data_IF_652804848655
#
_entry.id   IF_652804848655
#
_cell.length_a   1.000
_cell.length_b   1.000
_cell.length_c   1.000
_cell.angle_alpha   90.00
_cell.angle_beta   90.00
_cell.angle_gamma   90.00
#
_symmetry.space_group_name_H-M   'P 1'
#
loop_
_entity.id
_entity.type
_entity.pdbx_description
1 polymer ?
#
# COMPACT_ATOMS: atom_id res chain seq x y z
N UNK A 1 -47.00 -31.38 32.37
CA UNK A 1 -47.33 -29.57 32.56
C UNK A 1 -46.13 -28.85 33.35
N UNK A 2 -45.75 -28.25 33.00
CA UNK A 2 -44.95 -27.36 33.40
C UNK A 2 -44.01 -26.13 32.59
N UNK A 3 -44.40 -24.73 32.96
CA UNK A 3 -43.94 -23.53 32.34
C UNK A 3 -42.92 -23.58 32.00
N UNK A 4 -42.29 -22.69 30.71
CA UNK A 4 -40.97 -22.32 30.42
C UNK A 4 -40.99 -20.77 29.82
N UNK A 5 -40.74 -19.81 30.69
CA UNK A 5 -40.57 -18.33 30.92
C UNK A 5 -39.98 -18.15 29.04
N UNK A 6 -40.57 -16.98 28.36
CA UNK A 6 -40.61 -16.13 27.83
C UNK A 6 -39.88 -14.57 28.65
N UNK A 7 -38.28 -14.73 28.69
CA UNK A 7 -38.03 -13.27 29.30
C UNK A 7 -37.76 -12.29 28.12
N UNK A 8 -38.83 -11.08 28.54
CA UNK A 8 -38.68 -10.28 27.64
C UNK A 8 -37.35 -9.06 28.45
N UNK A 9 -36.33 -8.83 27.89
CA UNK A 9 -35.50 -7.98 28.09
C UNK A 9 -35.77 -5.98 28.00
N UNK A 10 -36.25 -5.50 28.35
CA UNK A 10 -36.11 -4.12 27.71
C UNK A 10 -35.10 -3.26 28.23
N UNK A 11 -33.74 -3.59 27.42
CA UNK A 11 -32.97 -2.51 27.79
C UNK A 11 -33.23 -1.38 27.31
N UNK A 12 -33.30 -0.46 28.05
CA UNK A 12 -34.25 0.73 28.22
C UNK A 12 -32.68 1.94 27.35
N UNK A 13 -32.69 2.53 25.74
CA UNK A 13 -31.95 3.08 25.36
C UNK A 13 -31.77 3.31 24.47
N UNK A 14 -31.72 2.12 23.53
CA UNK A 14 -30.50 1.70 22.60
C UNK A 14 -31.49 1.66 21.30
N UNK A 15 -31.57 2.22 20.28
CA UNK A 15 -32.14 1.79 18.82
C UNK A 15 -31.54 1.00 18.40
N UNK A 16 -31.40 -0.52 18.54
CA UNK A 16 -30.55 -1.25 17.53
C UNK A 16 -31.51 -0.83 15.66
N UNK A 17 -30.52 -1.15 14.72
CA UNK A 17 -31.29 -1.21 12.99
C UNK A 17 -32.00 -2.47 12.98
N UNK A 18 -33.03 -2.58 12.29
CA UNK A 18 -33.85 -3.64 11.86
C UNK A 18 -33.15 -5.17 11.84
N UNK A 19 -31.87 -5.15 11.40
CA UNK A 19 -31.10 -6.21 11.47
C UNK A 19 -30.17 -7.04 12.04
N UNK A 20 -30.71 -6.88 13.73
CA UNK A 20 -29.86 -7.24 15.02
C UNK A 20 -30.19 -8.76 15.04
N UNK A 21 -29.67 -9.95 14.78
CA UNK A 21 -30.30 -10.78 15.85
C UNK A 21 -29.24 -11.16 16.98
N UNK A 22 -29.92 -11.74 17.96
CA UNK A 22 -29.30 -12.55 18.91
C UNK A 22 -29.49 -14.13 18.96
N UNK A 23 -28.52 -14.91 18.84
CA UNK A 23 -28.56 -16.52 18.94
C UNK A 23 -28.11 -16.45 20.15
N UNK A 24 -28.86 -17.32 20.78
CA UNK A 24 -28.78 -18.20 22.20
C UNK A 24 -28.28 -19.29 21.80
N UNK A 25 -27.24 -19.71 22.07
CA UNK A 25 -26.97 -21.25 22.04
C UNK A 25 -27.40 -21.98 23.44
N UNK A 26 -28.62 -23.08 23.20
CA UNK A 26 -28.27 -23.60 24.67
C UNK A 26 -27.89 -25.40 24.53
N UNK A 27 -26.77 -25.33 25.30
CA UNK A 27 -26.31 -26.69 24.93
C UNK A 27 -27.52 -27.86 26.10
N UNK A 28 -27.90 -28.65 25.49
CA UNK A 28 -27.89 -29.71 26.77
C UNK A 28 -27.60 -31.13 25.55
N UNK A 29 -26.22 -31.58 26.05
CA UNK A 29 -26.77 -32.76 25.91
C UNK A 29 -27.55 -33.92 26.41
N UNK A 30 -28.16 -34.37 25.02
CA UNK A 30 -28.84 -36.29 25.29
C UNK A 30 -29.18 -36.46 23.56
N UNK A 31 -28.82 -37.35 23.10
CA UNK A 31 -28.76 -38.30 21.71
C UNK A 31 -30.44 -38.21 21.61
N UNK A 32 -30.77 -37.89 20.79
CA UNK A 32 -32.78 -38.11 20.59
C UNK A 32 -31.90 -38.02 18.86
N UNK A 33 -32.45 -39.21 18.72
CA UNK A 33 -32.76 -39.39 16.69
C UNK A 33 -34.17 -39.56 17.13
N UNK A 34 -34.42 -38.21 15.86
CA UNK A 34 -35.85 -38.26 15.19
C UNK A 34 -36.76 -37.01 15.91
N UNK A 35 -36.13 -35.83 15.69
CA UNK A 35 -37.11 -34.43 15.64
C UNK A 35 -37.48 -33.63 14.83
N UNK A 36 -38.62 -34.36 14.53
CA UNK A 36 -39.67 -33.34 13.25
C UNK A 36 -40.10 -32.12 13.85
N UNK A 37 -39.38 -31.05 13.33
CA UNK A 37 -39.28 -29.79 13.72
C UNK A 37 -40.40 -29.24 13.09
N UNK A 38 -41.39 -28.44 13.89
CA UNK A 38 -42.43 -27.69 12.94
C UNK A 38 -42.19 -26.21 12.56
N UNK A 39 -42.12 -26.14 11.14
CA UNK A 39 -42.26 -24.84 10.42
C UNK A 39 -42.47 -23.32 11.76
N UNK A 40 -41.95 -22.49 12.02
CA UNK A 40 -42.49 -21.41 12.61
C UNK A 40 -43.21 -20.69 11.24
N UNK A 41 -44.51 -20.13 11.51
CA UNK A 41 -45.00 -19.34 10.62
C UNK A 41 -45.13 -17.82 11.08
N UNK A 42 -44.36 -17.40 9.96
CA UNK A 42 -44.11 -15.62 9.94
C UNK A 42 -45.31 -15.40 9.47
N UNK A 43 -46.33 -14.17 9.90
CA UNK A 43 -47.34 -14.01 8.97
C UNK A 43 -46.55 -12.55 8.00
N UNK A 44 -47.20 -13.51 6.42
CA UNK A 44 -46.41 -12.60 5.36
C UNK A 44 -44.87 -12.65 4.57
N UNK A 45 -44.84 -13.94 4.65
CA UNK A 45 -43.68 -15.21 4.28
C UNK A 45 -43.57 -16.05 3.68
N UNK A 46 -42.97 -16.28 2.58
CA UNK A 46 -43.69 -17.92 2.02
C UNK A 46 -42.43 -18.86 2.71
N UNK A 47 -42.77 -19.83 2.11
CA UNK A 47 -42.12 -21.36 3.10
C UNK A 47 -40.91 -21.14 2.86
N UNK A 48 -40.46 -21.84 4.05
CA UNK A 48 -38.49 -21.25 4.34
C UNK A 48 -38.13 -23.55 4.30
N UNK A 49 -37.15 -23.41 3.31
CA UNK A 49 -36.28 -24.81 3.44
C UNK A 49 -34.85 -24.69 4.53
N UNK A 50 -34.89 -25.29 5.29
CA UNK A 50 -33.64 -25.41 5.98
C UNK A 50 -33.16 -26.90 5.92
N UNK A 51 -31.48 -26.65 5.09
CA UNK A 51 -30.78 -27.62 4.89
C UNK A 51 -29.69 -28.02 5.72
N UNK A 52 -29.47 -29.25 6.40
CA UNK A 52 -28.84 -29.37 7.04
C UNK A 52 -27.33 -30.10 6.16
N UNK A 53 -26.05 -29.57 6.58
CA UNK A 53 -25.02 -30.28 5.89
C UNK A 53 -24.33 -31.08 7.00
N UNK A 54 -23.47 -31.82 6.68
CA UNK A 54 -22.44 -33.20 7.97
C UNK A 54 -21.27 -32.81 7.37
N UNK A 55 -20.39 -32.03 8.33
CA UNK A 55 -19.12 -32.19 8.34
C UNK A 55 -18.75 -32.98 9.11
N UNK A 56 -17.39 -33.65 9.26
CA UNK A 56 -17.05 -34.97 10.48
C UNK A 56 -16.81 -34.53 11.76
N UNK A 57 -17.01 -33.63 12.28
CA UNK A 57 -17.45 -33.41 13.96
C UNK A 57 -17.79 -32.07 14.28
N UNK A 58 -19.73 -32.19 13.58
CA UNK A 58 -20.75 -31.37 14.70
C UNK A 58 -22.04 -31.05 13.81
N UNK A 59 -23.12 -30.86 13.78
CA UNK A 59 -24.09 -30.13 13.25
C UNK A 59 -24.00 -28.94 12.95
N UNK A 60 -23.54 -27.74 12.57
CA UNK A 60 -24.35 -27.01 12.31
C UNK A 60 -25.06 -26.42 11.54
N UNK A 61 -26.27 -25.65 11.99
CA UNK A 61 -27.10 -24.98 11.05
C UNK A 61 -27.09 -23.85 10.67
N UNK A 62 -27.01 -23.67 9.00
CA UNK A 62 -26.97 -22.49 8.31
C UNK A 62 -28.69 -21.95 7.70
N UNK A 63 -29.46 -20.69 7.70
CA UNK A 63 -29.91 -20.53 7.92
C UNK A 63 -30.00 -19.27 6.30
N UNK A 64 -30.17 -19.83 5.04
CA UNK A 64 -30.89 -18.79 3.94
C UNK A 64 -31.31 -17.94 3.86
N UNK A 65 -31.57 -16.89 3.83
CA UNK A 65 -32.50 -15.86 3.26
C UNK A 65 -32.75 -15.53 1.45
N UNK A 66 -33.38 -16.03 0.72
CA UNK A 66 -33.38 -15.39 -0.41
C UNK A 66 -34.53 -14.74 -0.32
N UNK A 67 -33.87 -13.47 -0.67
CA UNK A 67 -35.57 -12.10 -1.16
C UNK A 67 -35.85 -12.26 -2.91
N UNK A 68 -36.93 -12.84 -2.59
CA UNK A 68 -37.46 -13.11 -4.08
C UNK A 68 -37.16 -11.86 -4.72
N UNK A 69 -36.72 -11.88 -6.15
CA UNK A 69 -35.95 -10.76 -7.04
C UNK A 69 -35.10 -9.87 -6.72
N UNK A 70 -33.96 -9.85 -7.43
CA UNK A 70 -32.94 -8.87 -7.64
C UNK A 70 -31.39 -9.68 -7.11
N UNK A 71 -30.82 -9.84 -7.61
CA UNK A 71 -29.67 -10.13 -8.04
C UNK A 71 -28.90 -9.51 -6.87
N UNK A 72 -28.00 -9.47 -5.44
CA UNK A 72 -27.44 -8.88 -4.59
C UNK A 72 -25.93 -9.63 -4.92
N UNK A 73 -25.30 -8.86 -5.68
CA UNK A 73 -23.55 -9.23 -6.13
C UNK A 73 -22.97 -8.87 -4.18
N UNK A 74 -23.68 -8.05 -3.76
CA UNK A 74 -22.93 -7.23 -2.65
C UNK A 74 -22.94 -8.61 -1.43
N UNK A 75 -24.08 -9.52 -1.36
CA UNK A 75 -23.84 -10.34 -0.21
C UNK A 75 -22.65 -11.62 -0.82
N UNK A 76 -22.58 -12.29 -1.65
CA UNK A 76 -21.64 -12.85 -2.43
C UNK A 76 -20.47 -12.34 -2.48
N UNK A 77 -19.97 -10.98 -2.63
CA UNK A 77 -18.76 -10.25 -2.68
C UNK A 77 -18.55 -10.07 -1.34
N UNK A 78 -19.88 -9.64 -0.27
CA UNK A 78 -19.11 -10.04 0.90
C UNK A 78 -18.44 -10.93 2.01
N UNK A 79 -19.25 -12.34 1.19
CA UNK A 79 -19.08 -13.78 1.77
C UNK A 79 -17.77 -14.19 1.39
N UNK A 80 -17.59 -13.77 -0.52
CA UNK A 80 -16.11 -14.03 -0.45
C UNK A 80 -14.74 -13.51 -0.08
N UNK A 81 -15.12 -12.20 0.06
CA UNK A 81 -14.05 -11.10 1.10
C UNK A 81 -14.08 -11.86 2.57
N UNK A 82 -14.75 -12.16 3.10
CA UNK A 82 -14.92 -12.58 4.15
C UNK A 82 -13.98 -14.11 4.57
N UNK A 83 -14.13 -15.13 3.83
CA UNK A 83 -13.66 -16.50 3.35
C UNK A 83 -12.18 -16.30 2.58
N UNK A 84 -11.93 -15.19 2.33
CA UNK A 84 -10.79 -14.74 1.62
C UNK A 84 -9.80 -14.16 2.69
N UNK A 85 -10.00 -13.45 4.01
CA UNK A 85 -9.77 -12.72 5.03
C UNK A 85 -9.55 -14.25 5.64
N UNK A 86 -10.63 -15.17 5.75
CA UNK A 86 -10.49 -15.80 6.89
C UNK A 86 -8.52 -16.90 6.45
N UNK A 87 -8.49 -16.96 5.18
CA UNK A 87 -8.20 -17.77 4.55
C UNK A 87 -6.27 -17.11 4.33
N UNK A 88 -6.33 -15.13 4.65
CA UNK A 88 -5.57 -14.89 4.40
C UNK A 88 -4.85 -14.48 5.91
N UNK A 89 -5.51 -14.95 6.92
CA UNK A 89 -5.28 -15.33 8.61
C UNK A 89 -4.82 -16.64 8.84
N UNK A 90 -5.08 -17.91 7.75
CA UNK A 90 -3.71 -19.32 7.51
C UNK A 90 -2.73 -19.26 6.98
N UNK A 91 -2.55 -17.84 6.23
CA UNK A 91 -0.88 -17.37 6.07
C UNK A 91 -0.07 -17.04 6.75
N UNK A 92 -0.61 -16.53 8.31
CA UNK A 92 0.13 -16.02 9.13
C UNK A 92 1.64 -17.43 9.73
N UNK A 93 2.82 -16.51 10.16
CA UNK A 93 3.98 -16.83 10.73
C UNK A 93 3.65 -16.70 11.85
N UNK A 94 3.60 -17.67 12.86
CA UNK A 94 3.70 -17.50 14.89
C UNK A 94 5.35 -17.53 15.03
N UNK A 95 6.20 -16.80 15.21
CA UNK A 95 7.48 -17.10 16.77
C UNK A 95 6.73 -17.14 18.04
N UNK A 96 7.08 -18.68 18.94
CA UNK A 96 6.53 -18.66 20.24
C UNK A 96 7.97 -18.21 20.75
N UNK A 97 8.47 -17.58 21.99
CA UNK A 97 9.51 -17.63 22.80
C UNK A 97 9.01 -17.94 24.29
N UNK A 98 9.42 -19.27 24.79
CA UNK A 98 9.48 -19.44 26.07
C UNK A 98 10.15 -20.36 26.33
N UNK A 99 10.75 -20.67 27.66
CA UNK A 99 11.64 -21.08 28.05
C UNK A 99 11.35 -22.96 28.32
N UNK A 100 9.50 -22.67 29.28
CA UNK A 100 9.21 -23.92 29.44
C UNK A 100 9.16 -24.76 28.46
N UNK A 101 9.43 -25.97 27.98
CA UNK A 101 9.12 -26.96 26.61
C UNK A 101 8.01 -26.94 26.67
N UNK A 102 7.41 -27.88 27.93
CA UNK A 102 6.15 -28.02 27.97
C UNK A 102 4.91 -27.21 27.37
N UNK A 103 5.11 -25.77 28.03
CA UNK A 103 4.04 -24.80 27.50
C UNK A 103 4.17 -24.48 26.16
N UNK A 104 5.73 -24.08 25.82
CA UNK A 104 5.65 -23.86 24.29
C UNK A 104 5.20 -25.13 23.16
N UNK A 105 5.30 -25.86 23.60
CA UNK A 105 5.21 -27.26 22.61
C UNK A 105 3.72 -27.36 22.59
N UNK A 106 2.64 -27.45 23.26
CA UNK A 106 1.21 -27.62 23.47
C UNK A 106 0.86 -26.02 22.28
N UNK A 107 1.19 -24.83 22.56
CA UNK A 107 0.91 -23.89 22.05
C UNK A 107 1.75 -23.85 20.78
N UNK A 108 2.48 -24.30 20.44
CA UNK A 108 2.87 -24.98 18.75
C UNK A 108 2.16 -25.34 18.26
N UNK A 109 1.56 -26.93 19.10
CA UNK A 109 0.77 -27.97 18.65
C UNK A 109 -0.78 -27.38 18.23
N UNK A 110 -1.25 -26.28 19.22
CA UNK A 110 -2.39 -25.49 19.07
C UNK A 110 -2.50 -24.60 18.08
N UNK A 111 -1.54 -23.68 17.38
CA UNK A 111 -1.39 -23.01 16.21
C UNK A 111 -1.45 -23.61 14.93
N UNK A 112 -0.87 -24.62 15.28
CA UNK A 112 -0.95 -25.37 13.54
C UNK A 112 -2.03 -25.97 13.39
N UNK A 113 -2.89 -26.87 14.50
CA UNK A 113 -3.88 -27.57 14.78
C UNK A 113 -5.04 -26.60 14.48
N UNK A 114 -5.18 -24.70 14.09
CA UNK A 114 -5.81 -23.99 14.23
C UNK A 114 -5.46 -23.33 12.77
N UNK A 115 -4.18 -23.94 11.82
CA UNK A 115 -4.11 -23.23 10.42
C UNK A 115 -3.16 -22.65 10.22
N UNK A 116 -2.28 -22.44 11.21
CA UNK A 116 -0.95 -20.92 11.49
C UNK A 116 0.30 -21.84 10.93
N UNK A 117 0.98 -21.46 10.31
CA UNK A 117 2.56 -21.70 10.68
C UNK A 117 3.36 -21.13 11.80
N UNK A 118 4.42 -21.83 13.02
CA UNK A 118 4.29 -21.76 13.51
C UNK A 118 5.51 -22.66 14.12
N UNK A 119 6.78 -21.68 14.67
CA UNK A 119 7.86 -22.32 15.39
C UNK A 119 8.17 -22.06 16.46
N UNK A 120 8.51 -22.25 17.75
CA UNK A 120 9.34 -22.48 18.78
C UNK A 120 10.32 -21.94 18.96
N UNK A 121 11.19 -20.87 20.05
CA UNK A 121 12.42 -20.65 20.42
C UNK A 121 12.20 -20.31 21.90
N UNK A 122 13.34 -20.71 22.54
CA UNK A 122 13.50 -21.29 23.71
C UNK A 122 14.16 -20.17 24.57
N UNK A 123 14.86 -19.10 23.97
CA UNK A 123 15.51 -17.78 24.43
C UNK A 123 15.61 -16.63 23.01
N UNK A 124 15.92 -15.77 23.39
CA UNK A 124 15.98 -14.62 22.78
C UNK A 124 17.15 -14.61 21.63
N UNK A 125 18.08 -15.36 21.43
CA UNK A 125 18.95 -16.12 20.72
C UNK A 125 18.54 -16.69 19.67
N UNK A 126 18.28 -17.93 19.73
CA UNK A 126 17.18 -18.69 18.43
C UNK A 126 15.68 -17.87 18.25
N UNK A 127 15.43 -16.84 19.06
CA UNK A 127 14.73 -16.21 18.29
C UNK A 127 14.83 -15.07 17.18
N UNK A 128 16.14 -14.75 17.44
CA UNK A 128 16.88 -13.69 16.67
C UNK A 128 17.21 -14.90 15.35
N UNK A 129 17.94 -15.58 15.67
CA UNK A 129 18.18 -16.33 14.48
C UNK A 129 16.87 -17.20 13.55
N UNK A 130 15.44 -17.40 14.13
CA UNK A 130 14.54 -17.12 13.39
C UNK A 130 14.15 -15.95 12.31
N UNK A 131 14.05 -15.21 13.27
CA UNK A 131 13.68 -13.23 12.78
C UNK A 131 14.68 -12.94 11.50
N UNK A 132 16.25 -13.45 11.49
CA UNK A 132 16.90 -13.09 10.63
C UNK A 132 16.42 -13.83 9.80
N UNK A 133 15.94 -15.16 9.63
CA UNK A 133 16.02 -16.47 8.44
C UNK A 133 14.81 -16.30 7.55
N UNK A 134 13.57 -15.63 8.46
CA UNK A 134 12.88 -15.55 7.18
C UNK A 134 11.60 -14.78 8.19
N UNK A 135 10.56 -14.16 7.35
CA UNK A 135 9.22 -13.56 7.90
C UNK A 135 8.87 -14.38 8.98
N UNK A 136 8.28 -12.80 10.00
CA UNK A 136 7.65 -13.62 10.96
C UNK A 136 6.53 -12.37 11.51
N UNK A 137 5.05 -12.80 11.52
CA UNK A 137 3.42 -12.15 11.68
C UNK A 137 3.71 -11.83 12.93
N UNK A 138 3.62 -12.73 13.76
CA UNK A 138 3.38 -12.05 15.01
C UNK A 138 4.49 -13.13 15.79
N UNK A 139 4.86 -12.45 16.74
CA UNK A 139 5.47 -13.23 17.99
C UNK A 139 5.26 -13.28 19.75
N UNK A 140 4.98 -14.31 19.85
CA UNK A 140 4.49 -14.56 21.10
C UNK A 140 6.03 -14.65 22.32
N UNK A 141 5.78 -13.83 23.30
CA UNK A 141 7.18 -14.15 24.20
C UNK A 141 6.63 -13.99 25.87
N UNK A 142 7.46 -14.73 26.24
CA UNK A 142 7.71 -14.66 27.55
C UNK A 142 7.94 -13.89 28.05
N UNK A 143 7.66 -13.25 29.25
CA UNK A 143 8.07 -11.78 30.09
C UNK A 143 9.47 -12.38 30.60
N UNK A 144 9.45 -14.04 31.32
CA UNK A 144 10.16 -14.22 32.55
C UNK A 144 11.30 -15.10 32.08
N UNK A 145 12.04 -15.25 31.18
CA UNK A 145 13.04 -16.03 31.00
C UNK A 145 14.27 -15.79 31.92
N UNK A 146 14.79 -17.37 31.87
CA UNK A 146 15.98 -17.65 32.73
C UNK A 146 17.38 -16.45 32.40
N UNK A 147 17.40 -16.33 30.80
CA UNK A 147 18.73 -15.37 30.85
C UNK A 147 18.61 -13.72 30.10
N UNK A 148 17.54 -13.60 30.13
CA UNK A 148 17.26 -12.58 29.10
C UNK A 148 15.92 -12.20 29.61
N UNK A 149 15.76 -10.52 29.97
CA UNK A 149 14.61 -10.27 30.58
C UNK A 149 13.54 -9.69 29.33
N UNK A 150 12.47 -10.64 28.77
CA UNK A 150 11.79 -10.70 27.84
C UNK A 150 11.00 -8.81 27.37
N UNK A 151 11.00 -7.74 28.19
CA UNK A 151 11.02 -6.54 27.43
C UNK A 151 12.04 -6.41 27.09
N UNK A 152 13.04 -6.28 27.51
CA UNK A 152 14.42 -5.95 26.47
C UNK A 152 14.52 -6.60 25.40
N UNK A 153 13.72 -7.86 25.23
CA UNK A 153 13.89 -8.31 24.32
C UNK A 153 12.80 -7.93 23.05
N UNK A 154 11.54 -7.62 23.49
CA UNK A 154 10.77 -7.12 22.63
C UNK A 154 11.04 -5.55 22.19
N UNK A 155 11.80 -4.28 22.96
CA UNK A 155 12.56 -3.63 22.28
C UNK A 155 13.28 -3.21 21.33
N UNK A 156 14.07 -4.71 21.74
CA UNK A 156 15.37 -4.53 20.59
C UNK A 156 14.72 -5.40 19.38
N UNK A 157 14.03 -6.32 19.14
CA UNK A 157 13.04 -6.56 18.15
C UNK A 157 12.27 -5.33 17.59
N UNK A 158 11.59 -4.69 18.25
CA UNK A 158 10.34 -3.62 17.52
C UNK A 158 11.62 -2.63 16.98
N UNK A 159 12.69 -2.67 17.18
CA UNK A 159 13.71 -1.49 17.07
C UNK A 159 13.96 -2.13 14.96
N UNK A 160 14.51 -3.55 15.23
CA UNK A 160 14.80 -3.80 13.78
C UNK A 160 13.97 -4.70 12.91
N UNK A 161 12.71 -4.91 13.43
CA UNK A 161 11.36 -6.06 12.52
C UNK A 161 10.43 -5.41 12.91
N UNK A 162 9.34 -4.98 11.39
CA UNK A 162 8.46 -4.58 11.56
C UNK A 162 7.26 -6.12 11.91
N UNK A 163 7.24 -6.61 13.17
CA UNK A 163 6.57 -7.96 14.06
C UNK A 163 5.31 -7.55 14.81
N UNK A 164 4.64 -8.43 15.22
CA UNK A 164 3.15 -7.86 16.32
C UNK A 164 3.54 -8.65 17.55
N UNK A 165 3.68 -8.22 18.43
CA UNK A 165 4.58 -8.86 19.96
C UNK A 165 3.34 -8.75 20.85
N UNK A 166 2.50 -10.24 21.21
CA UNK A 166 2.11 -10.34 22.34
C UNK A 166 2.98 -10.93 23.16
N UNK A 167 2.73 -10.50 24.45
CA UNK A 167 3.96 -10.32 25.34
C UNK A 167 2.72 -11.59 26.68
N UNK A 168 3.68 -12.42 27.37
CA UNK A 168 3.17 -13.51 28.37
C UNK A 168 3.90 -13.21 30.01
N UNK A 169 2.76 -12.88 30.73
CA UNK A 169 3.08 -12.91 31.99
C UNK A 169 3.04 -14.45 32.74
N UNK A 170 3.63 -14.45 34.60
CA UNK A 170 3.03 -15.47 34.99
C UNK A 170 1.87 -14.91 35.88
N UNK A 171 1.94 -13.92 36.45
CA UNK A 171 1.04 -12.94 37.35
C UNK A 171 0.15 -11.70 36.91
N UNK A 172 -0.75 -11.50 37.20
CA UNK A 172 -1.49 -10.09 36.55
C UNK A 172 -1.09 -9.27 37.94
N UNK A 173 -0.20 -8.29 37.47
CA UNK A 173 0.04 -7.22 38.19
C UNK A 173 1.57 -7.19 38.45
N UNK A 174 2.31 -8.18 37.34
CA UNK A 174 4.22 -7.99 37.53
C UNK A 174 4.78 -6.95 37.01
N UNK A 175 3.69 -6.80 36.09
CA UNK A 175 3.65 -5.43 34.73
C UNK A 175 2.42 -4.81 34.24
N UNK A 176 2.12 -3.77 34.63
CA UNK A 176 1.13 -2.77 34.27
C UNK A 176 1.20 -2.92 32.49
N UNK A 177 -0.16 -2.91 32.00
CA UNK A 177 -0.38 -3.41 30.42
C UNK A 177 0.15 -1.91 29.71
N UNK A 178 0.15 -0.80 30.92
CA UNK A 178 0.87 0.08 30.01
C UNK A 178 1.99 0.21 29.67
N UNK A 179 3.11 -0.27 30.96
CA UNK A 179 4.44 -0.61 30.76
C UNK A 179 4.71 -1.50 29.83
N UNK A 180 4.37 -2.41 29.69
CA UNK A 180 4.39 -3.19 28.69
C UNK A 180 4.63 -3.00 27.08
N UNK A 181 2.88 -2.59 26.59
CA UNK A 181 2.51 -1.67 25.84
C UNK A 181 3.92 -0.70 25.51
N UNK A 182 4.35 0.29 26.58
CA UNK A 182 5.08 0.96 26.57
C UNK A 182 6.82 0.68 25.58
N UNK A 183 6.91 -0.87 25.61
CA UNK A 183 8.32 -1.09 25.23
C UNK A 183 8.07 -2.02 24.02
N UNK A 184 6.83 -2.17 23.44
CA UNK A 184 6.60 -1.92 22.09
C UNK A 184 5.62 -3.38 22.06
N UNK A 185 4.94 -4.25 22.65
CA UNK A 185 4.01 -5.19 22.94
C UNK A 185 2.81 -4.35 22.23
N UNK A 186 1.93 -5.24 21.29
CA UNK A 186 1.13 -5.01 20.35
C UNK A 186 -0.09 -5.64 21.16
N UNK A 187 0.22 -6.45 22.23
CA UNK A 187 -1.02 -6.97 22.96
C UNK A 187 0.05 -7.69 24.61
N UNK A 188 -0.92 -8.12 25.34
CA UNK A 188 -0.73 -8.98 26.47
C UNK A 188 -1.32 -10.28 27.34
N UNK A 189 -1.19 -11.36 27.53
CA UNK A 189 -1.84 -11.76 28.01
C UNK A 189 -0.87 -12.93 29.27
N UNK A 190 -1.98 -13.13 30.56
CA UNK A 190 -1.21 -14.07 31.67
C UNK A 190 -1.65 -15.29 31.44
N UNK A 191 -0.21 -16.18 32.00
CA UNK A 191 -0.23 -17.32 32.06
C UNK A 191 -1.53 -18.21 33.23
N UNK A 192 -2.10 -19.28 33.31
CA UNK A 192 -2.09 -20.28 32.33
C UNK A 192 -2.85 -19.36 30.76
N UNK A 193 -2.23 -19.43 29.69
CA UNK A 193 -3.11 -19.48 28.64
C UNK A 193 -4.14 -20.05 28.23
N UNK A 194 -4.87 -18.85 27.94
CA UNK A 194 -6.40 -19.34 27.65
C UNK A 194 -6.75 -18.93 25.80
N UNK A 195 -6.44 -20.24 25.45
CA UNK A 195 -6.12 -20.32 23.38
C UNK A 195 -7.58 -19.77 23.04
N UNK A 196 -8.28 -19.86 23.34
CA UNK A 196 -9.75 -19.08 22.87
C UNK A 196 -8.98 -18.09 23.03
N UNK A 197 -9.01 -17.60 23.82
CA UNK A 197 -8.84 -15.66 23.93
C UNK A 197 -7.52 -15.23 23.02
N UNK A 198 -6.44 -15.48 23.36
CA UNK A 198 -5.07 -15.86 22.34
C UNK A 198 -5.55 -15.59 20.99
N UNK A 199 -6.29 -16.67 20.61
CA UNK A 199 -6.93 -16.70 18.91
C UNK A 199 -7.55 -15.20 18.90
N UNK A 200 -8.64 -15.00 19.33
CA UNK A 200 -8.95 -13.79 19.27
C UNK A 200 -8.03 -12.72 19.06
N UNK A 201 -7.18 -12.95 19.89
CA UNK A 201 -6.18 -11.87 19.86
C UNK A 201 -5.40 -11.63 19.06
N UNK A 202 -4.82 -12.66 18.19
CA UNK A 202 -3.67 -13.04 17.38
C UNK A 202 -4.97 -12.32 16.03
N UNK A 203 -5.84 -12.89 15.63
CA UNK A 203 -7.20 -12.44 14.70
C UNK A 203 -7.20 -11.25 14.83
N UNK A 204 -7.50 -10.29 16.24
CA UNK A 204 -7.27 -8.98 16.10
C UNK A 204 -6.05 -8.24 15.19
N UNK A 205 -4.88 -8.90 15.78
CA UNK A 205 -3.68 -8.28 15.71
C UNK A 205 -3.52 -8.39 13.70
N UNK A 206 -3.74 -9.49 13.15
CA UNK A 206 -3.32 -9.77 12.05
C UNK A 206 -4.86 -8.86 11.16
N UNK A 207 -5.79 -8.84 11.46
CA UNK A 207 -6.96 -7.84 10.48
C UNK A 207 -6.76 -6.56 10.98
N UNK A 208 -5.62 -5.89 11.87
CA UNK A 208 -5.09 -4.43 11.98
C UNK A 208 -3.69 -4.47 11.49
N UNK A 209 -3.42 -5.40 11.08
CA UNK A 209 -2.46 -5.44 9.70
C UNK A 209 -2.52 -5.29 8.91
N UNK A 210 -3.20 -6.33 8.47
CA UNK A 210 -3.72 -6.01 7.01
C UNK A 210 -4.81 -4.79 6.58
N UNK A 211 -5.50 -4.37 7.64
CA UNK A 211 -5.67 -3.03 6.98
C UNK A 211 -4.95 -1.54 7.29
N UNK A 212 -3.76 -1.63 8.14
CA UNK A 212 -2.72 -0.84 7.97
C UNK A 212 -1.78 -0.78 6.53
N UNK A 213 -1.78 -2.33 5.83
CA UNK A 213 -0.69 -2.47 4.53
C UNK A 213 -2.01 -1.69 3.47
N UNK A 214 -3.09 -2.30 3.67
CA UNK A 214 -3.95 -1.32 2.55
C UNK A 214 -4.39 -0.43 2.65
N UNK A 215 -4.25 -0.03 3.93
CA UNK A 215 -4.77 2.07 3.74
C UNK A 215 -3.26 2.13 3.18
N UNK A 216 -1.82 1.79 3.80
CA UNK A 216 -0.39 2.45 3.26
C UNK A 216 -0.30 2.45 1.75
N UNK A 217 -0.90 1.09 1.04
CA UNK A 217 -1.04 0.95 -0.15
C UNK A 217 -1.95 2.20 -1.16
N UNK A 218 -2.93 2.40 -0.75
CA UNK A 218 -4.01 3.43 -0.96
C UNK A 218 -3.43 4.79 -0.86
N UNK A 219 -2.83 4.55 0.24
CA UNK A 219 -2.04 6.29 0.76
C UNK A 219 -1.01 6.64 -0.59
N UNK A 220 -0.34 5.52 -1.09
CA UNK A 220 0.75 5.29 -2.14
C UNK A 220 0.07 5.13 -3.39
N UNK A 221 -1.15 4.88 -3.85
CA UNK A 221 -1.63 4.84 -5.22
C UNK A 221 -2.25 6.38 -5.27
N UNK A 222 -2.88 6.87 -4.03
CA UNK A 222 -3.40 8.40 -4.24
C UNK A 222 -2.21 9.69 -4.50
N UNK A 223 -0.74 9.01 -3.81
CA UNK A 223 -0.07 9.90 -3.96
C UNK A 223 0.33 9.69 -5.38
N UNK A 224 0.52 8.76 -6.63
CA UNK A 224 1.16 8.43 -7.89
C UNK A 224 0.08 9.09 -8.33
N UNK A 225 -1.43 8.65 -8.53
CA UNK A 225 -2.50 9.45 -8.88
C UNK A 225 -1.91 11.28 -9.19
N UNK A 226 -2.08 11.33 -7.67
CA UNK A 226 -2.01 13.02 -7.44
C UNK A 226 -0.48 13.93 -8.31
N UNK A 227 0.73 12.67 -8.54
CA UNK A 227 1.83 13.80 -8.97
C UNK A 227 2.14 12.87 -10.74
N UNK A 228 1.19 12.49 -11.03
CA UNK A 228 1.65 11.48 -12.06
C UNK A 228 0.73 12.53 -13.30
N UNK A 229 0.88 12.55 -14.92
CA UNK A 229 0.11 13.10 -15.65
C UNK A 229 -0.79 11.62 -16.07
N UNK A 230 -1.98 11.61 -16.62
CA UNK A 230 -2.68 10.17 -16.77
C UNK A 230 -2.43 9.77 -18.37
N UNK A 231 -2.08 10.61 -18.88
CA UNK A 231 -1.65 10.66 -20.58
C UNK A 231 -0.37 10.01 -21.06
N UNK A 232 0.67 10.72 -19.97
CA UNK A 232 2.08 10.71 -20.64
C UNK A 232 2.90 9.84 -19.31
N UNK A 233 2.12 9.68 -18.53
CA UNK A 233 2.56 8.50 -17.34
C UNK A 233 3.97 9.59 -16.58
N UNK A 234 4.63 10.27 -17.33
CA UNK A 234 5.65 10.96 -16.62
C UNK A 234 4.62 12.20 -15.17
N UNK A 235 5.64 12.72 -14.39
CA UNK A 235 5.14 13.73 -13.38
C UNK A 235 4.19 14.43 -14.05
N UNK A 236 3.23 15.31 -13.17
CA UNK A 236 2.44 16.62 -13.47
C UNK A 236 3.35 17.64 -13.31
N UNK A 237 2.68 18.68 -14.09
CA UNK A 237 3.21 20.27 -13.86
C UNK A 237 2.91 20.81 -12.61
N UNK A 238 2.06 19.97 -10.98
CA UNK A 238 2.05 20.50 -10.19
C UNK A 238 3.12 19.88 -9.95
N UNK A 239 3.58 18.34 -9.91
CA UNK A 239 4.35 17.70 -9.34
C UNK A 239 5.59 18.93 -9.96
N UNK A 240 5.89 18.99 -10.85
CA UNK A 240 6.91 19.87 -11.63
C UNK A 240 7.78 20.69 -10.27
N UNK A 241 6.78 21.89 -10.10
CA UNK A 241 6.73 23.05 -9.80
C UNK A 241 7.43 23.14 -8.23
N UNK A 242 6.62 22.29 -7.83
CA UNK A 242 6.75 21.15 -5.82
C UNK A 242 8.17 21.13 -6.25
N UNK A 243 9.26 20.15 -7.27
CA UNK A 243 10.31 19.62 -6.84
C UNK A 243 11.80 20.31 -7.51
N UNK A 244 11.49 21.80 -8.28
CA UNK A 244 12.13 22.07 -9.05
C UNK A 244 12.90 23.39 -7.71
N UNK A 245 12.10 24.01 -7.22
CA UNK A 245 11.92 24.65 -5.59
C UNK A 245 12.73 23.79 -4.72
N UNK A 246 12.91 22.44 -4.39
CA UNK A 246 13.25 21.39 -3.93
C UNK A 246 14.74 21.42 -4.08
N UNK A 247 14.86 20.96 -5.59
CA UNK A 247 16.35 20.79 -6.27
C UNK A 247 17.08 22.00 -5.86
N UNK A 248 16.51 23.35 -6.45
CA UNK A 248 17.35 24.96 -6.24
C UNK A 248 17.67 25.13 -5.02
N UNK A 249 16.93 24.69 -4.14
CA UNK A 249 16.99 24.68 -2.52
C UNK A 249 18.52 23.91 -2.20
N UNK A 250 18.26 22.45 -2.44
CA UNK A 250 19.11 21.42 -2.28
C UNK A 250 20.62 22.36 -3.29
N UNK A 251 20.55 22.48 -4.46
CA UNK A 251 21.94 22.61 -5.05
C UNK A 251 22.76 24.22 -4.41
N UNK A 252 21.65 25.06 -4.15
CA UNK A 252 22.37 25.94 -3.05
C UNK A 252 22.57 25.86 -2.42
N UNK A 253 22.87 24.66 -1.44
CA UNK A 253 22.71 24.02 -0.04
C UNK A 253 24.07 23.79 -0.28
N UNK A 254 24.38 22.86 -1.12
CA UNK A 254 25.52 21.76 -0.93
C UNK A 254 26.05 22.36 -1.92
N UNK A 255 26.13 23.04 -3.08
CA UNK A 255 26.76 23.20 -4.08
C UNK A 255 27.09 22.53 -4.96
N UNK A 256 26.12 21.38 -5.52
CA UNK A 256 25.84 20.50 -6.27
C UNK A 256 25.56 21.13 -7.53
N UNK A 257 26.13 20.66 -8.72
CA UNK A 257 25.38 20.77 -10.42
C UNK A 257 23.74 20.43 -10.09
N UNK A 258 23.20 21.57 -10.82
CA UNK A 258 21.60 21.24 -11.77
C UNK A 258 21.30 21.87 -12.72
N UNK A 259 20.72 20.90 -13.77
CA UNK A 259 20.80 21.44 -14.99
C UNK A 259 18.89 21.36 -15.31
N UNK A 260 18.33 21.63 -15.77
CA UNK A 260 17.30 21.81 -16.31
C UNK A 260 17.04 21.38 -17.63
N UNK A 261 16.37 20.90 -18.43
CA UNK A 261 15.81 20.48 -19.90
C UNK A 261 14.27 21.37 -20.17
N UNK A 262 13.98 22.13 -20.81
CA UNK A 262 12.69 22.21 -21.10
C UNK A 262 12.76 21.92 -22.75
N UNK A 263 11.28 21.41 -23.24
CA UNK A 263 11.22 20.90 -24.45
C UNK A 263 9.81 20.89 -24.63
N UNK A 264 9.64 20.87 -25.80
CA UNK A 264 8.46 21.15 -26.52
C UNK A 264 8.47 20.07 -28.41
N UNK A 265 7.01 19.57 -28.36
CA UNK A 265 6.76 18.88 -29.53
C UNK A 265 6.93 19.99 -30.92
N UNK A 266 7.36 19.86 -31.55
CA UNK A 266 7.53 20.73 -33.39
C UNK A 266 6.27 20.71 -33.82
N UNK A 267 5.49 21.79 -34.03
CA UNK A 267 4.25 21.82 -34.80
C UNK A 267 2.96 20.89 -34.50
N UNK A 268 2.79 20.91 -33.12
CA UNK A 268 2.19 20.10 -32.78
C UNK A 268 0.84 20.17 -33.32
N UNK A 269 0.13 21.74 -33.15
CA UNK A 269 -0.78 22.06 -33.33
C UNK A 269 -1.48 21.67 -35.02
N UNK A 270 -0.26 21.61 -35.51
CA UNK A 270 -0.69 21.36 -37.25
C UNK A 270 -0.65 19.60 -37.40
N UNK A 271 0.00 18.68 -36.50
CA UNK A 271 0.03 17.56 -35.81
C UNK A 271 -1.80 17.07 -35.75
N UNK A 272 -2.19 17.72 -34.85
CA UNK A 272 -3.45 17.66 -34.55
C UNK A 272 -4.16 18.19 -35.04
N UNK A 273 -4.25 19.38 -36.12
CA UNK A 273 -5.47 19.37 -37.18
C UNK A 273 -5.37 18.45 -38.42
N UNK A 274 -4.40 17.79 -38.75
CA UNK A 274 -3.77 17.27 -39.53
C UNK A 274 -4.38 15.53 -39.30
N UNK A 275 -4.01 14.96 -37.91
CA UNK A 275 -4.46 13.42 -37.30
C UNK A 275 -5.55 13.79 -36.69
N UNK A 276 -5.90 14.50 -36.10
CA UNK A 276 -7.11 14.49 -34.67
C UNK A 276 -6.48 14.73 -34.02
N UNK A 277 -7.23 14.60 -32.56
CA UNK A 277 -6.53 15.22 -31.12
C UNK A 277 -5.87 13.66 -30.59
N UNK A 278 -6.94 12.38 -30.63
CA UNK A 278 -6.71 11.42 -30.06
C UNK A 278 -5.21 10.71 -30.24
N UNK A 279 -4.91 10.62 -32.34
CA UNK A 279 -3.78 10.73 -32.33
C UNK A 279 -3.09 11.50 -31.92
N UNK A 280 -3.16 12.76 -31.42
CA UNK A 280 -2.21 14.03 -30.38
C UNK A 280 -1.89 13.10 -28.96
N UNK A 281 -2.77 12.88 -28.35
CA UNK A 281 -2.44 11.74 -27.73
C UNK A 281 -1.51 10.70 -27.42
N UNK A 282 -1.84 10.06 -28.37
CA UNK A 282 -0.91 9.14 -29.24
C UNK A 282 0.52 9.34 -29.07
N UNK A 283 0.51 10.65 -29.88
CA UNK A 283 2.36 11.01 -29.99
C UNK A 283 3.02 11.50 -28.75
N UNK A 284 2.29 12.34 -27.91
CA UNK A 284 2.60 12.65 -26.91
C UNK A 284 2.77 11.50 -25.81
N UNK A 285 1.99 10.93 -25.69
CA UNK A 285 2.06 9.59 -24.52
C UNK A 285 3.89 8.72 -25.63
N UNK A 286 3.86 8.62 -26.52
CA UNK A 286 5.06 8.07 -27.38
C UNK A 286 6.53 9.04 -26.58
N UNK A 287 6.07 10.69 -26.96
CA UNK A 287 7.44 11.24 -26.77
C UNK A 287 7.50 10.87 -25.14
N UNK A 288 6.33 10.98 -24.16
CA UNK A 288 6.85 11.10 -22.96
C UNK A 288 7.36 9.49 -22.39
N UNK A 289 6.94 8.59 -23.34
CA UNK A 289 7.53 7.08 -22.69
C UNK A 289 9.21 7.24 -22.78
N UNK A 290 9.33 8.10 -24.22
CA UNK A 290 10.93 8.21 -25.12
C UNK A 290 11.77 8.91 -23.80
N UNK A 291 11.12 10.11 -23.54
CA UNK A 291 11.84 11.07 -22.27
C UNK A 291 12.20 10.31 -21.48
N UNK A 292 11.25 9.17 -20.83
CA UNK A 292 11.75 8.77 -19.61
C UNK A 292 12.45 7.14 -19.45
N UNK A 293 12.61 6.90 -21.01
CA UNK A 293 13.17 5.45 -21.29
C UNK A 293 15.00 6.22 -21.07
N UNK A 294 15.25 7.42 -21.54
CA UNK A 294 16.50 8.34 -21.37
C UNK A 294 16.88 8.71 -20.53
N UNK A 295 16.56 8.88 -19.04
CA UNK A 295 16.77 8.81 -18.01
C UNK A 295 17.75 7.82 -16.95
N UNK A 296 17.81 8.90 -15.85
CA UNK A 296 18.65 7.89 -14.69
C UNK A 296 17.60 7.89 -14.20
N UNK A 297 18.21 6.89 -12.66
CA UNK A 297 16.98 6.41 -11.88
C UNK A 297 16.85 7.98 -10.78
N UNK A 298 17.47 8.90 -10.61
CA UNK A 298 17.62 10.20 -9.85
C UNK A 298 16.93 11.52 -10.72
N UNK A 299 16.90 11.56 -12.14
CA UNK A 299 16.25 11.97 -13.37
C UNK A 299 14.87 12.15 -13.05
N UNK A 300 14.41 13.10 -13.20
CA UNK A 300 13.16 12.86 -13.11
C UNK A 300 11.96 13.82 -14.61
N UNK A 301 11.41 13.07 -15.17
CA UNK A 301 10.55 13.75 -16.31
C UNK A 301 9.41 14.09 -15.77
N UNK A 302 8.88 15.32 -16.61
CA UNK A 302 7.65 16.36 -15.89
C UNK A 302 7.07 16.27 -17.99
N UNK A 303 5.28 16.16 -17.29
CA UNK A 303 4.36 16.87 -18.64
C UNK A 303 4.01 18.28 -17.76
N UNK A 304 5.08 19.17 -18.78
CA UNK A 304 4.60 20.76 -18.47
C UNK A 304 3.53 21.40 -18.39
N UNK A 305 2.70 21.38 -19.85
CA UNK A 305 1.46 21.36 -19.85
C UNK A 305 1.38 21.18 -21.31
N UNK A 306 0.09 20.90 -21.62
CA UNK A 306 0.18 20.36 -23.85
C UNK A 306 0.84 19.46 -24.37
N UNK A 307 1.90 20.03 -24.84
CA UNK A 307 2.65 19.76 -25.45
C UNK A 307 4.34 19.62 -24.49
N UNK A 308 4.37 20.59 -24.03
CA UNK A 308 5.67 20.94 -23.60
C UNK A 308 5.76 19.82 -22.61
N UNK A 309 7.37 19.32 -22.27
CA UNK A 309 8.32 18.65 -21.30
C UNK A 309 9.08 18.74 -20.20
N UNK A 310 9.19 18.87 -19.63
CA UNK A 310 10.43 19.22 -18.66
C UNK A 310 11.19 17.96 -17.87
N UNK A 311 12.77 18.10 -17.72
CA UNK A 311 13.95 17.20 -17.24
C UNK A 311 14.27 18.07 -16.18
N UNK A 312 14.40 17.53 -15.03
CA UNK A 312 15.13 17.82 -13.84
C UNK A 312 16.46 16.59 -13.49
N UNK A 313 17.56 17.52 -13.42
CA UNK A 313 18.88 16.67 -13.93
C UNK A 313 19.81 17.02 -12.63
N UNK A 314 19.44 16.53 -11.35
CA UNK A 314 20.09 17.11 -10.29
C UNK A 314 21.76 16.44 -10.11
N UNK A 315 22.53 17.05 -9.61
CA UNK A 315 24.17 16.52 -9.53
C UNK A 315 24.55 16.54 -11.09
N UNK A 316 23.61 16.80 -12.11
CA UNK A 316 24.36 16.82 -13.77
C UNK A 316 24.78 18.34 -13.67
N UNK A 317 25.82 19.01 -14.86
CA UNK A 317 26.49 19.72 -15.03
C UNK A 317 25.65 20.17 -16.22
N UNK A 318 25.90 21.71 -16.81
CA UNK A 318 25.48 22.08 -18.28
C UNK A 318 25.45 21.34 -19.12
N UNK A 319 26.68 20.96 -19.97
CA UNK A 319 27.04 19.83 -20.96
C UNK A 319 27.23 18.49 -21.00
N UNK A 320 26.88 17.92 -19.63
CA UNK A 320 26.37 16.78 -19.56
C UNK A 320 25.20 16.57 -19.67
N UNK A 321 23.82 17.94 -18.91
CA UNK A 321 22.71 17.95 -19.58
C UNK A 321 22.54 18.03 -21.17
N UNK A 322 23.05 18.54 -21.87
CA UNK A 322 22.88 18.82 -23.26
C UNK A 322 23.46 17.22 -24.26
N UNK A 323 24.39 16.84 -23.44
CA UNK A 323 24.55 15.23 -24.24
C UNK A 323 22.91 14.26 -23.72
N UNK A 324 22.22 14.44 -22.91
CA UNK A 324 20.91 14.00 -22.23
C UNK A 324 19.51 14.77 -23.32
N UNK A 325 19.97 16.01 -23.62
CA UNK A 325 18.99 16.34 -24.03
C UNK A 325 19.19 16.09 -25.26
N UNK A 326 20.31 16.02 -26.67
CA UNK A 326 20.51 15.45 -27.73
C UNK A 326 20.57 13.97 -28.19
N UNK A 327 20.57 13.66 -26.98
CA UNK A 327 20.38 11.81 -26.91
C UNK A 327 18.31 11.84 -27.11
N UNK A 328 17.83 12.19 -26.25
CA UNK A 328 16.11 12.55 -26.57
C UNK A 328 15.74 12.85 -27.49
N UNK A 329 16.31 13.91 -28.25
CA UNK A 329 15.74 14.62 -29.60
C UNK A 329 16.31 13.61 -30.18
N UNK A 330 17.07 12.88 -30.70
CA UNK A 330 17.59 12.13 -31.64
C UNK A 330 16.73 10.85 -31.36
N UNK A 331 16.65 10.04 -30.14
CA UNK A 331 15.59 9.17 -29.99
C UNK A 331 14.10 9.35 -30.28
N UNK A 332 13.42 10.57 -30.41
CA UNK A 332 12.26 11.14 -30.70
C UNK A 332 12.23 10.78 -32.00
N UNK A 333 12.81 11.98 -32.84
CA UNK A 333 13.14 12.05 -34.39
C UNK A 333 13.14 10.76 -35.04
N UNK A 334 13.92 9.81 -34.33
CA UNK A 334 14.09 7.99 -34.75
C UNK A 334 13.20 7.34 -34.55
N UNK A 335 12.13 7.92 -33.87
CA UNK A 335 10.93 6.96 -33.59
C UNK A 335 10.03 7.34 -33.28
N UNK A 336 9.55 7.29 -35.41
CA UNK A 336 7.73 7.83 -35.74
C UNK A 336 6.52 7.15 -34.84
N UNK A 337 5.69 8.22 -34.45
CA UNK A 337 4.73 7.62 -34.06
C UNK A 337 3.99 6.75 -34.79
N UNK A 338 3.44 5.49 -34.34
CA UNK A 338 2.27 5.04 -35.23
C UNK A 338 1.03 5.56 -34.61
N UNK A 339 -0.22 5.40 -35.95
CA UNK A 339 -1.29 6.24 -35.71
C UNK A 339 -2.10 5.29 -35.45
N UNK A 340 -3.51 5.21 -35.25
CA UNK A 340 -4.04 4.19 -34.98
C UNK A 340 -4.67 3.54 -36.50
N UNK A 341 -4.43 3.91 -37.54
CA UNK A 341 -4.43 4.20 -39.03
C UNK A 341 -3.50 3.12 -39.11
N UNK A 342 -2.73 2.47 -38.44
CA UNK A 342 -1.00 2.13 -38.96
C UNK A 342 0.21 2.61 -39.58
N UNK A 343 -0.35 4.37 -39.93
CA UNK A 343 0.88 4.92 -40.36
C UNK A 343 1.75 5.20 -39.95
N UNK A 344 3.01 5.49 -40.09
CA UNK A 344 3.94 5.90 -39.01
C UNK A 344 4.35 7.26 -39.47
N UNK A 345 4.26 8.59 -38.56
CA UNK A 345 4.51 9.88 -39.23
C UNK A 345 5.54 10.09 -37.86
N UNK A 346 6.96 11.01 -38.34
CA UNK A 346 7.88 11.52 -37.45
C UNK A 346 7.08 12.82 -36.85
N UNK A 347 7.98 12.85 -35.59
CA UNK A 347 7.53 13.97 -34.97
C UNK A 347 8.77 14.23 -34.37
N UNK A 348 9.05 15.73 -33.72
CA UNK A 348 10.56 15.80 -33.58
C UNK A 348 10.00 17.18 -32.28
N UNK A 349 11.74 16.87 -31.44
CA UNK A 349 11.52 18.06 -30.19
C UNK A 349 12.43 19.28 -30.31
N UNK A 350 12.13 20.30 -29.64
CA UNK A 350 13.31 21.54 -29.55
C UNK A 350 13.22 21.51 -28.18
N UNK A 351 14.84 21.68 -27.95
CA UNK A 351 15.37 21.60 -26.60
C UNK A 351 15.60 23.15 -25.43
N UNK A 352 15.44 23.28 -24.69
CA UNK A 352 16.17 24.47 -23.91
C UNK A 352 16.78 24.14 -23.11
N UNK A 353 17.95 23.44 -22.69
CA UNK A 353 18.78 23.49 -21.81
C UNK A 353 19.34 24.83 -20.37
N UNK A 354 19.45 24.06 -19.72
CA UNK A 354 20.73 24.98 -18.91
C UNK A 354 21.02 24.76 -17.29
N UNK A 355 21.88 25.19 -17.00
CA UNK A 355 22.40 25.40 -15.40
C UNK A 355 22.23 25.88 -14.35
N UNK A 356 22.02 25.63 -13.29
CA UNK A 356 21.82 26.30 -11.99
C UNK A 356 22.94 27.15 -11.88
N UNK A 357 22.48 28.74 -11.83
CA UNK A 357 23.37 29.79 -11.35
C UNK A 357 23.63 29.63 -9.68
N UNK A 358 24.62 29.51 -8.71
CA UNK A 358 24.41 29.85 -7.51
C UNK A 358 23.82 31.10 -7.38
N UNK A 359 23.14 30.96 -5.95
CA UNK A 359 22.04 32.07 -5.59
C UNK A 359 20.74 32.47 -6.61
N UNK A 360 20.38 31.68 -7.43
CA UNK A 360 19.64 31.26 -8.70
C UNK A 360 17.92 30.81 -7.75
N UNK A 361 16.91 31.42 -8.21
CA UNK A 361 15.65 31.01 -7.64
C UNK A 361 14.88 30.11 -8.92
N UNK A 362 14.12 28.94 -8.46
CA UNK A 362 13.37 28.07 -9.55
C UNK A 362 12.96 28.99 -10.68
N UNK A 363 12.51 30.05 -10.29
CA UNK A 363 11.76 30.49 -11.58
C UNK A 363 12.59 31.57 -12.30
N UNK A 364 13.96 32.31 -11.68
CA UNK A 364 14.81 32.27 -12.99
C UNK A 364 15.45 31.18 -13.64
N UNK A 365 15.96 30.05 -13.18
CA UNK A 365 16.26 28.76 -13.53
C UNK A 365 15.06 28.59 -15.01
N UNK A 366 13.89 28.26 -14.83
CA UNK A 366 12.61 28.30 -15.57
C UNK A 366 12.98 28.87 -16.39
N UNK A 367 12.83 30.20 -16.34
CA UNK A 367 12.73 31.45 -17.08
C UNK A 367 13.86 31.47 -18.27
N UNK A 368 15.32 31.01 -17.36
CA UNK A 368 16.41 31.34 -18.49
C UNK A 368 16.07 29.80 -19.28
N UNK A 369 15.46 28.51 -19.12
CA UNK A 369 15.30 27.03 -19.71
C UNK A 369 14.29 27.74 -20.55
N UNK A 370 13.40 28.52 -20.68
CA UNK A 370 12.18 28.68 -21.76
C UNK A 370 12.70 29.72 -22.94
N UNK A 371 13.80 30.97 -22.26
CA UNK A 371 14.64 31.34 -23.41
C UNK A 371 15.14 30.57 -24.72
N UNK A 372 15.99 29.44 -23.48
CA UNK A 372 16.64 28.51 -24.74
C UNK A 372 16.12 27.60 -25.48
N UNK A 373 15.03 27.08 -24.64
CA UNK A 373 13.73 26.74 -25.99
C UNK A 373 13.24 27.44 -27.07
N UNK A 374 13.24 28.64 -26.76
CA UNK A 374 11.83 29.40 -27.64
C UNK A 374 13.64 29.98 -29.07
N UNK A 375 14.98 30.05 -28.44
CA UNK A 375 15.70 30.18 -29.17
C UNK A 375 15.80 28.67 -30.26
N UNK A 376 15.52 27.69 -29.77
CA UNK A 376 15.63 26.55 -30.55
C UNK A 376 14.55 26.43 -31.24
N UNK A 377 13.52 26.83 -30.97
CA UNK A 377 12.16 27.25 -31.71
C UNK A 377 12.27 27.85 -32.88
N UNK A 378 12.83 29.37 -32.63
CA UNK A 378 13.03 29.90 -33.51
C UNK A 378 14.20 29.86 -34.59
N UNK A 379 15.16 29.16 -34.50
CA UNK A 379 16.35 28.64 -35.23
C UNK A 379 16.14 27.72 -36.24
N UNK A 380 14.90 27.21 -36.23
CA UNK A 380 14.67 25.74 -37.49
C UNK A 380 14.27 24.60 -36.66
N UNK A 381 13.92 24.62 -35.37
CA UNK A 381 13.38 23.83 -34.61
C UNK A 381 14.01 22.34 -34.41
N UNK A 382 13.91 21.48 -33.92
CA UNK A 382 14.37 19.62 -34.15
C UNK A 382 15.71 20.25 -33.26
N UNK A 383 16.11 20.89 -32.44
CA UNK A 383 17.52 21.19 -32.03
C UNK A 383 17.46 21.18 -30.18
N UNK A 384 18.56 21.57 -29.88
CA UNK A 384 18.90 21.95 -28.63
C UNK A 384 19.94 22.94 -28.33
N UNK A 385 19.18 23.99 -27.72
CA UNK A 385 19.86 25.51 -27.58
C UNK A 385 20.17 25.35 -25.92
N UNK A 386 21.71 25.38 -25.52
CA UNK A 386 22.19 25.40 -23.80
C UNK A 386 22.46 26.49 -24.13
N UNK A 387 21.88 27.18 -22.89
CA UNK A 387 22.57 28.59 -22.42
C UNK A 387 23.52 28.29 -20.99
N UNK A 388 24.66 28.63 -21.30
CA UNK A 388 25.55 28.40 -19.83
C UNK A 388 25.49 29.52 -18.53
N UNK A 389 26.14 29.09 -17.95
CA UNK A 389 25.15 29.90 -16.57
C UNK A 389 26.28 30.92 -17.20
N UNK A 390 26.51 32.11 -17.40
CA UNK A 390 27.43 33.07 -17.08
C UNK A 390 27.79 33.51 -15.87
N UNK A 391 29.28 33.06 -15.63
CA UNK A 391 29.91 33.39 -15.04
C UNK A 391 29.93 34.59 -14.36
N UNK A 392 29.02 34.98 -13.16
CA UNK A 392 29.13 36.70 -12.47
C UNK A 392 30.72 36.66 -12.29
N UNK A 393 31.09 37.50 -13.00
CA UNK A 393 32.80 38.20 -12.51
C UNK A 393 32.77 38.16 -11.25
N UNK A 394 33.46 37.69 -10.36
CA UNK A 394 33.95 37.92 -9.64
C UNK A 394 34.22 40.26 -9.32
N UNK A 395 33.17 40.31 -8.86
CA UNK A 395 33.63 41.93 -8.54
C UNK A 395 34.59 41.32 -7.72
N UNK A 396 35.99 41.98 -7.55
CA UNK A 396 36.93 42.32 -7.40
C UNK A 396 36.40 43.55 -6.67
#
# INVERSE_FOLDING_TARGET
>A
MGYGFLAYFHLRGWRLPPWSFIVKIVDSGQSAVGSVFRPIFIPGGGTHAMSTYRENRGYGFLAYFHPRGGENLSSWALMKKLRQRDLDMESLFILIVDDDAVVRQQMIEFFRLSGFECLGALNAEEANAVLASQPVDILIVNLQMERTDGLDFIESVKKQWDVDVIAMTLYPGDYTYEFVVSRGASDFITKPVRYPELLLRIRRLANERTLRQEREEMIERLKILSITDDLTKLYNSRHFHGQIVVEVERANRYHHSLSLLMMDVDHFKKFNDRYGHLNGDIALAHVGSLVNLSLRAMDSAYRYGGEEFAVILPVTMGEEAKVVAERIRLKVEKSPVTLDDGSSVPVTLSIGVVDHVSGETANQLIRRADEALYISKESGRNRTTFLPAEARSAAA
#
